data_IF_206281850403
#
_entry.id   IF_206281850403
#
_cell.length_a   1.000
_cell.length_b   1.000
_cell.length_c   1.000
_cell.angle_alpha   90.00
_cell.angle_beta   90.00
_cell.angle_gamma   90.00
#
_symmetry.space_group_name_H-M   'P 1'
#
loop_
_entity.id
_entity.type
_entity.pdbx_description
1 polymer ?
#
# COMPACT_ATOMS: atom_id res chain seq x y z
N UNK A 1 17.05 16.05 10.84
CA UNK A 1 17.80 16.95 10.00
C UNK A 1 17.67 16.11 8.58
N UNK A 2 17.33 16.74 7.31
CA UNK A 2 16.60 16.49 6.27
C UNK A 2 17.68 15.79 5.45
N UNK A 3 18.96 15.72 5.57
CA UNK A 3 19.79 15.00 4.81
C UNK A 3 19.92 15.17 3.16
N UNK A 4 19.63 14.36 2.45
CA UNK A 4 19.97 14.70 0.93
C UNK A 4 18.43 15.10 0.20
N UNK A 5 17.24 14.62 1.20
CA UNK A 5 15.94 14.75 0.63
C UNK A 5 15.55 15.92 -0.71
N UNK A 6 16.29 17.28 -0.38
CA UNK A 6 15.77 18.65 -0.92
C UNK A 6 16.60 18.22 -2.51
N UNK A 7 17.88 17.41 -2.78
CA UNK A 7 18.07 16.98 -3.48
C UNK A 7 17.46 15.91 -4.44
N UNK A 8 16.95 14.86 -3.60
CA UNK A 8 16.38 13.84 -4.31
C UNK A 8 14.99 14.79 -5.18
N UNK A 9 14.45 15.57 -4.00
CA UNK A 9 12.97 16.11 -4.78
C UNK A 9 13.20 16.69 -6.18
N UNK A 10 13.95 17.22 -6.25
CA UNK A 10 14.44 17.58 -6.97
C UNK A 10 14.94 17.31 -8.61
N UNK A 11 15.60 15.90 -7.95
CA UNK A 11 16.01 14.71 -8.96
C UNK A 11 14.54 13.98 -9.11
N UNK A 12 13.50 13.76 -8.52
CA UNK A 12 12.83 13.23 -8.34
C UNK A 12 11.65 13.91 -8.14
N UNK A 13 10.71 14.31 -8.61
CA UNK A 13 9.53 15.97 -8.58
C UNK A 13 8.39 14.92 -8.21
N UNK A 14 8.43 13.81 -8.43
CA UNK A 14 7.26 13.28 -8.40
C UNK A 14 6.77 12.31 -6.73
N UNK A 15 8.20 12.27 -6.40
CA UNK A 15 8.26 11.20 -5.19
C UNK A 15 7.50 11.28 -4.34
N UNK A 16 6.79 12.56 -3.83
CA UNK A 16 5.74 12.39 -2.80
C UNK A 16 4.20 11.98 -3.01
N UNK A 17 4.37 12.78 -4.27
CA UNK A 17 2.76 12.64 -5.26
C UNK A 17 2.75 10.79 -6.10
N UNK A 18 3.76 10.22 -5.97
CA UNK A 18 3.75 8.46 -6.22
C UNK A 18 3.79 7.93 -5.07
N UNK A 19 4.26 8.04 -4.06
CA UNK A 19 4.13 7.55 -2.82
C UNK A 19 2.75 7.52 -2.38
N UNK A 20 2.31 9.21 -2.22
CA UNK A 20 0.85 8.91 -2.15
C UNK A 20 -0.27 8.32 -2.86
N UNK A 21 -0.28 8.30 -4.12
CA UNK A 21 -0.80 7.87 -5.04
C UNK A 21 -1.11 6.82 -5.04
N UNK A 22 -0.13 5.83 -5.29
CA UNK A 22 0.20 4.16 -4.58
C UNK A 22 -0.30 3.93 -3.34
N UNK A 23 -0.16 4.99 -2.43
CA UNK A 23 0.05 4.73 -0.85
C UNK A 23 -2.21 4.10 -1.01
N UNK A 24 -2.81 5.02 -1.44
CA UNK A 24 -3.91 4.95 -1.75
C UNK A 24 -4.68 3.38 -1.74
N UNK A 25 -4.29 2.19 -2.10
CA UNK A 25 -4.65 1.41 -2.31
C UNK A 25 -3.65 -0.01 -1.51
N UNK A 26 -3.18 0.96 -0.68
CA UNK A 26 -2.19 0.25 0.53
C UNK A 26 -3.64 0.08 1.17
N UNK A 27 -3.37 -1.34 1.78
CA UNK A 27 -4.35 -2.36 2.78
C UNK A 27 -3.00 -2.50 4.04
N UNK A 28 -3.54 -1.35 4.49
CA UNK A 28 -3.13 -1.35 6.14
C UNK A 28 -3.31 -2.61 6.89
N UNK A 29 -4.30 -2.99 7.62
CA UNK A 29 -5.04 -3.69 7.84
C UNK A 29 -4.48 -5.54 7.68
N UNK A 30 -4.47 -5.38 6.78
CA UNK A 30 -3.81 -6.90 6.15
C UNK A 30 -2.57 -7.21 6.15
N UNK A 31 -1.70 -5.78 6.23
CA UNK A 31 -0.38 -5.52 6.42
C UNK A 31 0.11 -5.59 7.69
N UNK A 32 -0.89 -5.33 8.98
CA UNK A 32 -0.50 -5.62 9.76
C UNK A 32 -0.56 -7.25 10.42
N UNK A 33 -1.45 -7.80 9.81
CA UNK A 33 -2.03 -9.20 10.10
C UNK A 33 -0.28 -9.96 9.27
N UNK A 34 -0.26 -9.32 8.22
CA UNK A 34 1.40 -10.57 7.95
C UNK A 34 2.40 -9.87 8.73
N UNK A 35 2.59 -8.55 8.67
CA UNK A 35 3.70 -8.11 10.10
C UNK A 35 3.37 -9.18 11.46
N UNK A 36 2.57 -9.60 12.40
CA UNK A 36 2.69 -10.07 13.29
C UNK A 36 3.45 -11.43 13.19
N UNK A 37 3.35 -12.11 11.87
CA UNK A 37 3.49 -13.50 11.67
C UNK A 37 4.98 -13.82 10.83
N UNK A 38 5.53 -12.43 10.78
CA UNK A 38 6.43 -12.43 9.74
C UNK A 38 7.43 -11.08 9.81
N UNK A 39 8.83 -11.43 9.86
CA UNK A 39 9.79 -10.12 10.41
C UNK A 39 9.70 -9.64 8.85
N UNK A 40 9.78 -9.81 7.98
CA UNK A 40 9.49 -9.16 6.54
C UNK A 40 8.68 -8.24 6.55
N UNK A 41 7.71 -8.57 6.70
CA UNK A 41 6.41 -7.92 6.55
C UNK A 41 6.72 -6.66 7.75
N UNK A 42 6.91 -6.81 8.97
CA UNK A 42 6.93 -6.60 9.73
C UNK A 42 7.99 -5.23 9.77
N UNK A 43 9.19 -5.01 9.07
CA UNK A 43 10.33 -4.18 8.08
C UNK A 43 9.26 -3.62 7.20
N UNK A 44 8.55 -3.94 5.96
CA UNK A 44 8.02 -3.41 5.41
C UNK A 44 6.84 -1.79 5.92
N UNK A 45 6.06 -2.97 6.86
CA UNK A 45 5.58 -1.79 7.80
C UNK A 45 6.01 -0.81 8.39
N UNK A 46 6.94 -0.99 9.03
CA UNK A 46 7.90 -0.06 9.75
C UNK A 46 8.46 1.19 8.09
N UNK A 47 9.13 0.48 7.37
CA UNK A 47 9.76 1.50 6.23
C UNK A 47 7.98 2.45 6.11
N UNK A 48 6.76 1.98 5.22
CA UNK A 48 5.72 3.12 5.27
C UNK A 48 6.02 4.04 6.00
N UNK A 49 6.11 3.72 7.80
CA UNK A 49 5.72 4.72 8.66
C UNK A 49 6.73 5.70 8.07
N UNK A 50 8.12 5.37 7.76
CA UNK A 50 9.25 5.85 8.06
C UNK A 50 9.12 6.91 6.74
N UNK A 51 8.75 6.48 5.24
CA UNK A 51 8.47 6.91 4.00
C UNK A 51 7.42 8.36 4.42
N UNK A 52 6.36 8.17 5.38
CA UNK A 52 5.13 8.95 5.94
C UNK A 52 5.86 10.21 6.78
N UNK A 53 7.04 10.06 7.65
CA UNK A 53 7.37 10.91 8.36
C UNK A 53 8.58 11.58 7.31
N UNK A 54 9.45 11.21 6.58
CA UNK A 54 10.06 11.23 5.84
C UNK A 54 9.62 12.28 4.46
N UNK A 55 8.64 12.37 4.16
CA UNK A 55 7.87 13.00 3.03
C UNK A 55 6.83 13.64 3.44
N UNK A 56 6.42 13.56 4.98
CA UNK A 56 5.56 14.41 5.20
C UNK A 56 4.03 14.18 4.99
N UNK A 57 3.68 13.00 4.28
CA UNK A 57 2.85 12.41 3.57
C UNK A 57 1.63 11.48 4.42
N UNK A 58 0.57 11.42 4.38
CA UNK A 58 -0.38 10.34 4.76
C UNK A 58 -0.36 9.41 3.56
N UNK A 59 -0.15 7.81 3.98
CA UNK A 59 -0.94 7.29 3.41
C UNK A 59 -2.06 6.31 3.40
N UNK A 60 -2.67 6.20 2.84
CA UNK A 60 -3.94 5.14 3.03
C UNK A 60 -4.92 5.92 1.68
N UNK A 61 -6.86 4.66 1.88
CA UNK A 61 -7.47 4.96 0.91
C UNK A 61 -7.82 6.54 1.80
N UNK A 62 -8.41 6.92 0.74
CA UNK A 62 -8.75 8.47 0.63
C UNK A 62 -10.65 8.62 0.17
N UNK A 63 -10.51 7.91 -1.05
CA UNK A 63 -11.63 7.71 -1.76
C UNK A 63 -12.83 6.79 -1.50
N UNK A 64 -13.81 6.44 -1.88
CA UNK A 64 -14.64 5.13 -2.12
C UNK A 64 -14.06 4.11 -2.44
N UNK A 65 -14.02 4.21 -3.97
CA UNK A 65 -13.12 3.60 -4.68
C UNK A 65 -11.92 2.86 -3.92
N UNK A 66 -11.00 3.68 -3.36
CA UNK A 66 -10.07 3.17 -2.97
C UNK A 66 -10.26 1.81 -1.66
N UNK A 67 -11.47 2.59 -1.01
CA UNK A 67 -11.72 1.74 0.02
C UNK A 67 -12.41 -0.14 -0.32
N UNK A 68 -13.04 0.61 -1.61
CA UNK A 68 -13.38 -1.15 -2.49
C UNK A 68 -12.40 -1.98 -2.89
N UNK A 69 -11.54 -1.13 -3.39
CA UNK A 69 -10.12 -2.25 -3.60
C UNK A 69 -9.17 -2.51 -2.01
N UNK A 70 -9.25 -1.95 -1.05
CA UNK A 70 -8.82 -2.82 0.42
C UNK A 70 -10.16 -3.50 0.42
N UNK A 71 -11.25 -3.41 0.43
CA UNK A 71 -12.10 -4.70 0.57
C UNK A 71 -12.04 -6.11 -0.53
N UNK A 72 -11.26 -5.89 -1.86
CA UNK A 72 -10.79 -6.72 -2.17
C UNK A 72 -9.65 -7.45 -2.17
N UNK A 73 -8.73 -6.77 -1.54
CA UNK A 73 -7.76 -7.34 -1.26
C UNK A 73 -7.81 -7.99 0.68
N UNK A 74 -8.63 -7.42 1.19
CA UNK A 74 -8.78 -8.10 2.23
C UNK A 74 -10.06 -9.58 1.68
N UNK A 75 -10.47 -9.50 0.84
CA UNK A 75 -11.23 -11.04 0.23
C UNK A 75 -10.14 -11.89 0.10
N UNK A 76 -8.82 -11.65 -0.85
CA UNK A 76 -7.77 -12.02 -1.20
C UNK A 76 -7.03 -12.76 -0.32
N UNK A 77 -6.74 -11.89 0.73
CA UNK A 77 -6.01 -12.12 1.96
C UNK A 77 -6.55 -13.46 2.91
N UNK A 78 -7.90 -13.58 2.83
CA UNK A 78 -9.07 -14.33 3.79
C UNK A 78 -8.79 -15.96 3.31
N UNK A 79 -9.17 -15.47 1.40
CA UNK A 79 -9.27 -17.02 0.39
C UNK A 79 -8.09 -17.97 0.52
N UNK A 80 -7.10 -16.63 0.45
CA UNK A 80 -5.60 -17.46 0.22
C UNK A 80 -4.93 -18.15 1.53
N UNK A 81 -5.41 -17.38 2.80
CA UNK A 81 -5.37 -18.45 4.46
C UNK A 81 -6.08 -20.12 3.94
N UNK A 82 -7.37 -19.39 3.51
CA UNK A 82 -8.09 -20.76 3.67
C UNK A 82 -7.71 -21.71 2.28
N UNK A 83 -7.06 -21.51 1.55
CA UNK A 83 -6.35 -22.21 0.40
C UNK A 83 -7.49 -22.28 -1.12
N UNK A 84 -8.33 -20.71 -0.52
CA UNK A 84 -9.38 -21.11 -1.93
C UNK A 84 -9.32 -20.33 -3.22
N UNK A 85 -10.08 -19.72 -4.33
CA UNK A 85 -9.64 -19.03 -5.32
C UNK A 85 -10.05 -18.26 -4.88
N UNK A 86 -9.08 -17.07 -5.29
CA UNK A 86 -9.32 -15.75 -5.17
C UNK A 86 -9.31 -15.02 -6.55
N UNK A 87 -9.24 -15.58 -7.90
CA UNK A 87 -8.58 -15.25 -8.94
C UNK A 87 -9.74 -13.56 -9.43
N UNK A 88 -11.45 -13.75 -9.15
CA UNK A 88 -12.19 -12.93 -9.64
C UNK A 88 -11.86 -11.48 -8.55
N UNK A 89 -11.38 -11.62 -7.17
CA UNK A 89 -10.87 -10.63 -6.25
C UNK A 89 -9.98 -9.96 -6.73
N UNK A 90 -8.62 -10.71 -7.70
CA UNK A 90 -7.81 -9.98 -7.92
C UNK A 90 -8.05 -8.83 -8.99
N UNK A 91 -8.63 -9.62 -10.00
CA UNK A 91 -9.11 -9.02 -11.04
C UNK A 91 -9.97 -7.61 -10.60
N UNK A 92 -11.12 -7.68 -9.78
CA UNK A 92 -12.15 -6.44 -9.12
C UNK A 92 -11.31 -5.56 -8.49
N UNK A 93 -10.07 -6.07 -7.63
CA UNK A 93 -9.17 -5.00 -7.34
C UNK A 93 -7.79 -4.33 -8.48
N UNK A 94 -7.84 -4.66 -9.50
CA UNK A 94 -6.94 -4.43 -10.70
C UNK A 94 -7.53 -3.58 -11.28
N UNK A 95 -8.86 -3.66 -11.56
CA UNK A 95 -9.98 -2.98 -12.38
C UNK A 95 -9.98 -1.67 -11.64
N UNK A 96 -9.77 -1.33 -9.76
CA UNK A 96 -10.55 -0.57 -9.54
C UNK A 96 -9.28 0.92 -9.77
N UNK A 97 -7.96 -0.08 -9.27
CA UNK A 97 -6.59 1.09 -10.26
C UNK A 97 -6.18 0.87 -11.31
N UNK A 98 -7.01 0.11 -12.15
CA UNK A 98 -6.81 0.35 -13.65
C UNK A 98 -5.17 -0.38 -14.13
N UNK A 99 -4.98 -1.47 -13.22
CA UNK A 99 -3.81 -2.00 -13.69
C UNK A 99 -3.72 -3.16 -12.69
N UNK A 100 -3.29 -4.23 -13.82
CA UNK A 100 -2.87 -5.78 -13.18
C UNK A 100 -1.63 -5.56 -12.43
N UNK A 101 -0.52 -4.72 -12.78
CA UNK A 101 1.42 -4.61 -11.89
C UNK A 101 0.96 -3.37 -12.41
#
# INVERSE_FOLDING_TARGET
ETGLLPLIERLCPYIRADFAHAGHYLNRENLDLLATNNQDWATIRAEIDNIQSVLGIQIGPEQPHHILHRNFTSNIYQRLQLDEDFAEDVLKAAEIRKSLG
#
